data_IF_993813164963
#
_entry.id   IF_993813164963
#
_cell.length_a   1.000
_cell.length_b   1.000
_cell.length_c   1.000
_cell.angle_alpha   90.00
_cell.angle_beta   90.00
_cell.angle_gamma   90.00
#
_symmetry.space_group_name_H-M   'P 1'
#
loop_
_entity.id
_entity.type
_entity.pdbx_description
1 polymer ?
#
# COMPACT_ATOMS: atom_id res chain seq x y z
N UNK A 1 -2.72 -61.48 -10.83
CA UNK A 1 -1.87 -60.69 -12.14
C UNK A 1 -0.68 -60.78 -12.14
N UNK A 2 -0.07 -61.10 -13.60
CA UNK A 2 1.59 -61.76 -13.76
C UNK A 2 2.04 -60.34 -13.77
N UNK A 3 3.37 -60.79 -13.23
CA UNK A 3 4.55 -59.60 -12.46
C UNK A 3 4.96 -58.63 -13.83
N UNK A 4 4.65 -59.26 -15.25
CA UNK A 4 5.00 -58.75 -16.37
C UNK A 4 3.91 -57.54 -16.74
N UNK A 5 2.69 -57.66 -16.40
CA UNK A 5 1.49 -56.07 -16.46
C UNK A 5 2.27 -55.51 -15.11
N UNK A 6 2.53 -55.63 -13.95
CA UNK A 6 2.58 -54.80 -13.10
C UNK A 6 3.79 -53.67 -13.82
N UNK A 7 5.39 -54.46 -14.07
CA UNK A 7 6.38 -54.27 -14.20
C UNK A 7 6.03 -52.75 -15.73
N UNK A 8 5.35 -53.69 -16.69
CA UNK A 8 5.15 -52.39 -18.22
C UNK A 8 4.22 -51.43 -17.33
N UNK A 9 3.38 -51.21 -16.18
CA UNK A 9 2.53 -50.29 -15.80
C UNK A 9 3.35 -49.46 -15.03
N UNK A 10 4.20 -49.74 -13.75
CA UNK A 10 5.33 -49.04 -13.46
C UNK A 10 6.30 -48.30 -14.36
N UNK A 11 6.55 -48.80 -15.62
CA UNK A 11 7.94 -47.95 -16.62
C UNK A 11 7.15 -47.48 -17.09
N UNK A 12 5.45 -47.35 -17.68
CA UNK A 12 5.26 -46.15 -18.68
C UNK A 12 4.56 -45.24 -17.56
N UNK A 13 4.52 -45.47 -15.99
CA UNK A 13 4.48 -44.34 -15.49
C UNK A 13 5.27 -43.27 -14.98
N UNK A 14 6.41 -44.16 -14.81
CA UNK A 14 8.04 -43.21 -14.81
C UNK A 14 8.15 -42.69 -16.14
N UNK A 15 8.19 -42.90 -16.78
CA UNK A 15 8.06 -42.47 -18.65
C UNK A 15 6.90 -41.12 -18.63
N UNK A 16 6.06 -41.02 -18.38
CA UNK A 16 4.68 -40.04 -17.86
C UNK A 16 5.22 -39.18 -17.28
N UNK A 17 6.11 -39.12 -15.96
CA UNK A 17 5.66 -38.33 -14.87
C UNK A 17 7.43 -37.76 -15.17
N UNK A 18 8.48 -38.47 -15.83
CA UNK A 18 9.42 -37.68 -16.45
C UNK A 18 9.18 -36.82 -18.14
N UNK A 19 8.52 -37.09 -18.84
CA UNK A 19 8.07 -35.85 -19.70
C UNK A 19 7.27 -34.97 -19.02
N UNK A 20 6.37 -35.03 -17.75
CA UNK A 20 5.89 -33.95 -17.10
C UNK A 20 6.32 -32.84 -16.70
N UNK A 21 7.76 -33.74 -16.25
CA UNK A 21 8.66 -32.15 -15.75
C UNK A 21 10.24 -31.90 -16.58
N UNK A 22 10.11 -32.21 -17.90
CA UNK A 22 11.05 -31.93 -18.99
C UNK A 22 10.25 -31.28 -19.95
N UNK A 23 8.97 -31.31 -21.02
CA UNK A 23 8.28 -30.44 -21.47
C UNK A 23 8.07 -29.42 -20.63
N UNK A 24 8.75 -28.34 -21.05
CA UNK A 24 8.55 -26.50 -21.09
C UNK A 24 7.00 -26.71 -21.52
N UNK A 25 5.60 -26.35 -20.80
CA UNK A 25 4.74 -26.16 -21.58
C UNK A 25 4.81 -25.79 -22.80
N UNK A 26 3.98 -26.66 -23.80
CA UNK A 26 3.95 -26.83 -25.29
C UNK A 26 2.77 -25.55 -25.50
N UNK A 27 3.35 -24.09 -25.74
CA UNK A 27 2.95 -23.11 -25.73
C UNK A 27 3.74 -21.53 -25.26
N UNK A 28 4.24 -21.93 -24.36
CA UNK A 28 5.42 -21.01 -24.20
C UNK A 28 6.68 -21.34 -24.76
N UNK A 29 7.73 -19.89 -25.65
CA UNK A 29 8.58 -20.49 -25.54
C UNK A 29 9.91 -20.74 -24.57
N UNK A 30 9.66 -20.55 -23.42
CA UNK A 30 10.59 -20.76 -22.28
C UNK A 30 11.36 -19.42 -21.73
N UNK A 31 10.66 -18.04 -22.60
CA UNK A 31 11.53 -17.00 -21.78
C UNK A 31 10.29 -16.04 -21.23
N UNK A 32 10.73 -16.21 -20.29
CA UNK A 32 9.37 -15.75 -19.27
C UNK A 32 9.96 -13.97 -18.91
N UNK A 33 10.62 -13.35 -19.61
CA UNK A 33 10.86 -12.20 -19.48
C UNK A 33 11.00 -11.39 -20.60
N UNK A 34 10.33 -11.76 -22.01
CA UNK A 34 10.28 -10.94 -23.47
C UNK A 34 8.95 -10.66 -23.74
N UNK A 35 7.79 -11.53 -23.03
CA UNK A 35 6.12 -11.79 -23.48
C UNK A 35 5.62 -10.46 -22.86
N UNK A 36 6.05 -10.09 -21.62
CA UNK A 36 5.29 -9.33 -20.78
C UNK A 36 5.19 -8.06 -21.35
N UNK A 37 4.09 -7.26 -21.15
CA UNK A 37 3.93 -6.04 -21.53
C UNK A 37 4.97 -5.29 -20.40
N UNK A 38 5.46 -4.09 -20.56
CA UNK A 38 6.05 -3.35 -19.71
C UNK A 38 5.17 -3.21 -18.35
N UNK A 39 5.55 -3.10 -17.03
CA UNK A 39 4.79 -2.84 -16.31
C UNK A 39 5.04 -1.23 -15.69
N UNK A 40 4.40 -0.61 -15.76
CA UNK A 40 3.69 0.78 -15.37
C UNK A 40 4.89 1.06 -14.55
N UNK A 41 5.24 2.86 -14.27
CA UNK A 41 6.36 3.02 -13.04
C UNK A 41 5.27 2.69 -12.03
N UNK A 42 5.92 2.52 -10.80
CA UNK A 42 5.60 2.70 -9.11
C UNK A 42 5.24 3.99 -9.01
N UNK A 43 3.75 3.92 -7.91
CA UNK A 43 3.90 5.23 -7.49
C UNK A 43 3.40 4.71 -6.35
N UNK A 44 3.72 5.72 -5.53
CA UNK A 44 3.86 5.92 -3.87
C UNK A 44 1.87 6.07 -3.39
N UNK A 45 1.15 5.74 -2.77
CA UNK A 45 0.31 5.44 -2.39
C UNK A 45 -0.13 7.23 -1.67
N UNK A 46 -1.14 7.30 -2.34
CA UNK A 46 -1.77 8.69 -1.45
C UNK A 46 -3.12 8.47 -1.52
N UNK A 47 -2.97 8.87 -0.16
CA UNK A 47 -4.61 8.92 0.87
C UNK A 47 -5.35 9.72 0.22
N UNK A 48 -7.00 9.24 0.39
CA UNK A 48 -7.83 10.02 0.16
C UNK A 48 -8.69 11.02 1.22
N UNK A 49 -8.92 12.45 1.17
CA UNK A 49 -10.28 12.71 2.04
C UNK A 49 -11.30 11.82 2.69
N UNK A 50 -11.68 11.97 3.79
CA UNK A 50 -12.58 11.37 4.16
C UNK A 50 -12.66 10.49 5.59
N UNK A 51 -13.56 10.42 5.59
CA UNK A 51 -14.22 9.70 7.43
C UNK A 51 -13.19 8.42 7.60
N UNK A 52 -13.12 8.06 9.16
CA UNK A 52 -12.57 6.87 9.13
C UNK A 52 -13.07 6.27 10.50
N UNK A 53 -13.19 4.70 10.74
CA UNK A 53 -14.09 4.00 11.71
C UNK A 53 -12.70 4.20 13.01
N UNK A 54 -11.62 4.40 12.53
CA UNK A 54 -10.61 3.78 13.41
C UNK A 54 -10.05 5.53 14.09
N UNK A 55 -9.62 5.48 15.51
CA UNK A 55 -8.64 6.95 15.92
C UNK A 55 -7.47 6.67 14.90
N UNK A 56 -7.40 8.16 15.21
CA UNK A 56 -5.84 8.62 14.42
C UNK A 56 -4.82 7.18 14.14
N UNK A 57 -4.52 6.80 13.15
CA UNK A 57 -3.77 6.43 12.63
C UNK A 57 -2.27 7.25 13.03
N UNK A 58 -0.51 6.34 13.00
CA UNK A 58 0.38 6.88 13.22
C UNK A 58 0.95 7.19 11.99
N UNK A 59 0.92 6.58 10.74
CA UNK A 59 1.15 6.49 10.05
C UNK A 59 -0.22 6.97 9.01
N UNK A 60 -0.04 7.07 7.45
CA UNK A 60 -0.59 6.71 6.41
C UNK A 60 -0.47 5.90 5.47
N UNK A 61 -0.43 4.31 6.71
CA UNK A 61 -0.50 3.49 5.41
C UNK A 61 -2.14 3.53 4.48
N UNK A 62 -1.87 1.87 3.22
CA UNK A 62 -2.91 2.15 2.70
C UNK A 62 -3.56 1.79 3.42
N UNK A 63 -3.73 0.71 4.65
CA UNK A 63 -4.65 0.15 5.84
C UNK A 63 -5.33 1.02 6.28
N UNK A 64 -4.39 2.05 6.80
CA UNK A 64 -5.03 2.41 7.78
C UNK A 64 -5.73 3.95 7.17
N UNK A 65 -5.50 4.59 5.97
CA UNK A 65 -6.17 5.39 5.28
C UNK A 65 -7.54 5.00 4.55
N UNK A 66 -8.03 3.82 5.02
CA UNK A 66 -9.67 3.01 4.82
C UNK A 66 -10.49 3.96 5.05
N UNK A 67 -11.62 4.73 4.31
CA UNK A 67 -12.24 5.49 4.22
C UNK A 67 -13.80 4.84 4.63
N UNK A 68 -14.57 5.22 5.55
CA UNK A 68 -16.02 4.69 5.57
C UNK A 68 -17.12 6.31 4.93
N UNK A 69 -17.97 5.92 5.00
CA UNK A 69 -19.65 6.85 5.08
C UNK A 69 -19.42 8.03 6.24
N UNK A 70 -18.92 9.29 5.55
CA UNK A 70 -19.35 10.62 6.76
C UNK A 70 -20.30 10.79 7.65
N UNK A 71 -21.52 10.47 6.78
CA UNK A 71 -22.84 10.62 7.19
C UNK A 71 -22.83 9.62 8.91
N UNK A 72 -22.50 8.78 8.93
CA UNK A 72 -22.17 7.66 10.20
C UNK A 72 -21.16 7.96 10.93
N UNK A 73 -21.43 6.89 11.94
CA UNK A 73 -20.11 7.48 12.80
C UNK A 73 -18.60 6.87 12.76
N UNK A 74 -17.96 7.81 12.70
CA UNK A 74 -16.58 8.06 12.49
C UNK A 74 -15.67 8.36 13.84
N UNK A 75 -14.20 8.11 14.00
CA UNK A 75 -13.38 8.76 14.84
C UNK A 75 -12.42 9.66 14.53
N UNK A 76 -12.01 9.47 13.36
CA UNK A 76 -11.02 10.75 12.90
C UNK A 76 -11.46 10.97 11.58
N UNK A 77 -11.34 12.19 11.04
CA UNK A 77 -11.59 12.76 9.62
C UNK A 77 -10.24 13.27 9.19
N UNK A 78 -9.74 13.09 7.40
CA UNK A 78 -8.98 13.37 6.93
C UNK A 78 -9.52 14.91 6.70
N UNK A 79 -9.40 15.74 6.40
CA UNK A 79 -9.37 16.93 6.29
C UNK A 79 -8.79 17.72 4.86
N UNK A 80 -7.49 17.21 4.92
CA UNK A 80 -6.33 17.58 3.82
C UNK A 80 -5.57 16.82 3.32
N UNK A 81 -4.89 16.69 2.44
CA UNK A 81 -3.94 15.70 1.73
C UNK A 81 -2.69 17.01 1.13
N UNK A 82 -1.31 16.70 1.51
CA UNK A 82 -0.44 18.05 1.45
C UNK A 82 0.58 16.88 0.49
N UNK A 83 1.50 17.09 -0.34
CA UNK A 83 3.05 16.79 -0.55
C UNK A 83 3.76 17.36 0.17
N UNK A 84 5.02 16.65 0.94
CA UNK A 84 6.46 17.02 1.50
C UNK A 84 6.85 17.88 0.38
N UNK A 85 7.88 18.65 0.11
CA UNK A 85 8.75 19.52 -1.01
C UNK A 85 10.18 19.53 -0.48
N UNK A 86 10.99 19.77 -1.18
CA UNK A 86 12.52 20.24 -0.85
C UNK A 86 12.99 19.49 0.25
N UNK A 87 13.87 19.90 0.28
CA UNK A 87 14.76 18.59 1.72
C UNK A 87 14.25 18.03 2.42
N UNK A 88 12.81 18.21 2.86
CA UNK A 88 12.09 17.26 4.02
C UNK A 88 11.58 15.86 2.96
N UNK A 89 11.49 16.06 2.01
CA UNK A 89 10.65 15.12 0.46
C UNK A 89 12.22 14.29 0.76
N UNK A 90 13.22 14.77 0.55
CA UNK A 90 14.29 13.59 0.30
C UNK A 90 15.20 13.13 1.29
N UNK A 91 14.31 13.05 2.33
CA UNK A 91 14.91 12.76 3.59
C UNK A 91 14.88 11.07 3.75
N UNK A 92 16.36 10.36 4.00
CA UNK A 92 16.03 8.72 4.07
C UNK A 92 15.25 8.41 4.60
N UNK A 93 14.95 8.86 6.28
CA UNK A 93 14.05 8.39 6.36
C UNK A 93 12.83 9.55 7.22
N UNK A 94 11.37 8.93 7.56
CA UNK A 94 10.40 9.69 7.89
C UNK A 94 10.78 10.02 9.13
N UNK A 95 10.77 11.72 9.17
CA UNK A 95 10.95 12.78 10.26
C UNK A 95 10.19 12.53 11.31
N UNK A 96 10.47 12.14 12.78
CA UNK A 96 9.96 12.57 13.44
C UNK A 96 8.92 13.14 13.79
N UNK A 97 7.92 13.01 14.06
CA UNK A 97 6.55 13.69 14.19
C UNK A 97 7.27 15.40 15.04
N UNK A 98 8.19 15.45 15.76
CA UNK A 98 8.48 16.90 16.53
C UNK A 98 9.91 17.28 15.91
N UNK A 99 9.69 17.40 14.46
CA UNK A 99 10.89 18.19 13.31
C UNK A 99 10.79 19.49 13.62
N UNK A 100 12.09 20.25 13.53
CA UNK A 100 11.49 21.96 12.87
C UNK A 100 11.18 22.09 11.46
N UNK A 101 11.84 20.62 10.68
CA UNK A 101 11.56 20.97 9.61
C UNK A 101 9.40 20.33 9.31
N UNK A 102 9.45 20.16 9.65
CA UNK A 102 7.80 20.07 9.58
C UNK A 102 7.03 20.65 9.98
N UNK A 103 7.18 22.06 10.73
CA UNK A 103 6.25 23.09 10.77
C UNK A 103 5.75 23.48 9.64
N UNK A 104 6.08 24.08 8.34
CA UNK A 104 5.29 24.69 7.60
C UNK A 104 4.33 23.62 6.76
N UNK A 105 4.71 22.07 6.58
CA UNK A 105 3.49 21.56 6.51
C UNK A 105 2.37 21.26 7.57
N UNK A 106 2.74 21.33 9.16
CA UNK A 106 1.99 21.54 10.16
C UNK A 106 1.05 22.92 9.67
N UNK A 107 1.63 24.07 9.25
CA UNK A 107 0.94 25.25 9.32
C UNK A 107 -0.01 25.09 8.34
N UNK A 108 0.07 24.13 7.60
CA UNK A 108 -0.59 24.27 6.29
C UNK A 108 -1.86 23.53 6.59
N UNK A 109 -1.80 22.49 7.61
CA UNK A 109 -2.22 21.43 7.98
C UNK A 109 -3.48 22.42 8.88
N UNK A 110 -2.74 23.02 9.58
CA UNK A 110 -3.43 24.27 10.52
C UNK A 110 -4.33 25.30 9.94
N UNK A 111 -4.24 25.82 8.62
CA UNK A 111 -4.86 27.03 8.31
C UNK A 111 -6.11 25.89 7.40
N UNK A 112 -5.63 25.04 6.56
CA UNK A 112 -7.09 24.32 6.46
C UNK A 112 -7.91 23.75 7.07
N UNK A 113 -7.38 23.46 8.55
CA UNK A 113 -8.80 23.02 9.68
C UNK A 113 -9.15 24.43 10.12
N UNK A 114 -8.64 25.62 10.34
CA UNK A 114 -9.15 27.02 10.40
C UNK A 114 -10.28 27.20 9.38
N UNK A 115 -10.15 27.13 8.20
CA UNK A 115 -10.86 27.42 6.87
C UNK A 115 -12.04 26.66 7.19
N UNK A 116 -12.17 25.09 7.36
CA UNK A 116 -13.08 24.71 7.66
C UNK A 116 -13.82 24.77 8.83
N UNK A 117 -13.35 24.81 10.15
CA UNK A 117 -14.01 24.62 11.37
C UNK A 117 -14.28 25.74 11.75
N UNK A 118 -13.36 26.83 11.38
CA UNK A 118 -13.54 27.98 12.25
C UNK A 118 -12.34 28.00 13.64
N UNK A 119 -13.05 28.39 14.81
CA UNK A 119 -12.25 28.50 16.13
C UNK A 119 -12.56 26.65 16.46
N UNK A 120 -11.66 25.54 16.20
CA UNK A 120 -11.92 24.43 16.84
C UNK A 120 -11.07 24.01 17.75
N UNK A 121 -10.18 24.90 18.23
CA UNK A 121 -9.38 24.57 19.48
C UNK A 121 -10.37 25.09 20.92
N UNK A 122 -11.29 23.90 21.60
CA UNK A 122 -12.62 24.32 22.78
C UNK A 122 -12.29 22.82 23.25
N UNK A 123 -10.99 21.41 22.94
CA UNK A 123 -10.73 20.47 23.54
C UNK A 123 -11.66 18.97 23.11
N UNK A 124 -12.38 19.43 22.09
CA UNK A 124 -13.58 19.00 21.57
C UNK A 124 -12.72 18.37 20.58
N UNK A 125 -11.97 18.87 19.69
CA UNK A 125 -11.14 18.59 18.53
C UNK A 125 -9.63 18.60 18.68
N UNK A 126 -8.99 17.57 18.23
CA UNK A 126 -7.37 18.08 18.10
C UNK A 126 -7.31 17.73 16.80
N UNK A 127 -6.36 18.46 16.39
CA UNK A 127 -5.91 18.49 14.74
C UNK A 127 -3.91 17.63 14.99
N UNK A 128 -3.50 16.58 14.20
CA UNK A 128 -2.49 16.21 13.77
C UNK A 128 -2.42 15.70 12.34
N UNK A 129 -0.36 16.38 12.21
CA UNK A 129 -0.28 15.56 10.79
C UNK A 129 0.21 14.34 11.07
N UNK A 130 -0.66 13.12 9.82
CA UNK A 130 0.52 12.21 9.80
C UNK A 130 0.63 11.88 8.62
N UNK A 131 2.16 11.34 8.86
CA UNK A 131 2.97 10.91 7.77
C UNK A 131 3.22 9.94 6.85
N UNK A 132 3.80 9.82 5.47
CA UNK A 132 3.68 8.71 4.93
C UNK A 132 4.26 7.50 6.00
N UNK A 133 4.68 6.24 5.01
CA UNK A 133 5.71 5.34 5.94
C UNK A 133 6.87 5.40 4.34
N UNK A 134 7.77 4.60 5.24
CA UNK A 134 9.03 4.65 4.21
C UNK A 134 8.65 4.24 2.72
N UNK A 135 7.83 3.39 2.44
CA UNK A 135 7.77 2.95 1.39
C UNK A 135 6.62 3.58 0.31
N UNK A 136 6.12 4.57 1.13
CA UNK A 136 5.16 5.51 0.59
C UNK A 136 3.60 5.50 1.33
#
# INVERSE_FOLDING_TARGET
>A
MSKRRASVVAATLTVLTLLGCGLGSAGGDGDLADDWRALPQAESFTPGKGCHAKALAKNASREDAATVDCTGTHLSETIFVGRLTGAVAELPDVPLAANAALVPAYTECHNRADALLGTWLDFRLSLRMVLPTAEG
#
